data_IF_098061471297
#
_entry.id   IF_098061471297
#
_cell.length_a   1.000
_cell.length_b   1.000
_cell.length_c   1.000
_cell.angle_alpha   90.00
_cell.angle_beta   90.00
_cell.angle_gamma   90.00
#
_symmetry.space_group_name_H-M   'P 1'
#
loop_
_entity.id
_entity.type
_entity.pdbx_description
1 polymer ?
#
# COMPACT_ATOMS: atom_id res chain seq x y z
N UNK A 1 -25.96 23.46 2.29
CA UNK A 1 -27.35 22.82 1.39
C UNK A 1 -26.37 21.82 0.80
N UNK A 2 -26.87 21.54 -0.71
CA UNK A 2 -25.81 21.11 -2.06
C UNK A 2 -24.22 21.20 -1.52
N UNK A 3 -24.20 22.37 -1.70
CA UNK A 3 -22.34 22.92 -1.79
C UNK A 3 -21.60 22.20 0.16
N UNK A 4 -22.64 21.97 1.10
CA UNK A 4 -21.75 21.79 2.00
C UNK A 4 -21.93 20.03 2.32
N UNK A 5 -23.29 19.47 2.09
CA UNK A 5 -22.92 18.22 1.54
C UNK A 5 -21.36 17.67 0.34
N UNK A 6 -22.00 18.33 -0.31
CA UNK A 6 -20.58 18.29 -1.28
C UNK A 6 -18.81 18.20 -0.36
N UNK A 7 -18.87 19.50 0.42
CA UNK A 7 -17.85 19.32 1.23
C UNK A 7 -17.79 18.31 2.17
N UNK A 8 -18.73 17.81 2.83
CA UNK A 8 -18.80 17.00 3.77
C UNK A 8 -18.36 15.51 3.16
N UNK A 9 -19.26 15.57 1.54
CA UNK A 9 -18.06 14.10 1.08
C UNK A 9 -16.89 13.92 0.63
N UNK A 10 -16.15 15.40 0.87
CA UNK A 10 -15.09 15.32 0.20
C UNK A 10 -14.04 15.39 1.06
N UNK A 11 -13.91 15.06 2.85
CA UNK A 11 -13.23 15.48 3.49
C UNK A 11 -12.98 14.25 4.06
N UNK A 12 -12.52 14.31 4.97
CA UNK A 12 -12.07 13.14 5.96
C UNK A 12 -11.67 11.63 5.23
N UNK A 13 -10.16 11.56 4.33
CA UNK A 13 -9.87 10.41 4.01
C UNK A 13 -8.42 10.28 4.61
N UNK A 14 -8.42 8.62 4.65
CA UNK A 14 -6.80 7.98 4.87
C UNK A 14 -6.08 7.84 3.55
N UNK A 15 -5.36 7.88 3.78
CA UNK A 15 -3.44 8.12 2.40
C UNK A 15 -3.45 7.03 3.56
N UNK A 16 -3.47 5.82 2.72
CA UNK A 16 -2.02 4.58 3.17
C UNK A 16 -1.47 4.59 1.72
N UNK A 17 0.49 4.06 2.27
CA UNK A 17 1.02 3.44 1.61
C UNK A 17 2.15 2.05 1.91
N UNK A 18 1.64 1.01 1.34
CA UNK A 18 2.07 -0.33 1.73
C UNK A 18 4.19 -0.11 0.60
N UNK A 19 5.20 -0.49 1.35
CA UNK A 19 6.00 -0.46 0.95
C UNK A 19 6.82 -1.48 0.63
N UNK A 20 6.56 -2.37 -0.81
CA UNK A 20 7.18 -3.76 -0.24
C UNK A 20 8.77 -3.52 -0.85
N UNK A 21 10.05 -3.97 -0.20
CA UNK A 21 10.90 -3.83 -1.28
C UNK A 21 11.15 -5.01 -1.70
N UNK A 22 12.36 -5.17 -2.83
CA UNK A 22 12.11 -6.22 -3.70
C UNK A 22 14.09 -6.87 -3.66
N UNK A 23 14.30 -6.32 -2.74
CA UNK A 23 15.47 -7.72 -2.16
C UNK A 23 15.60 -8.59 -1.32
N UNK A 24 15.50 -9.52 -1.66
CA UNK A 24 15.52 -11.12 -0.48
C UNK A 24 16.59 -11.25 0.25
N UNK A 25 16.90 -11.13 1.51
CA UNK A 25 17.89 -11.45 2.04
C UNK A 25 19.09 -12.49 1.58
N UNK A 26 20.01 -12.16 0.87
CA UNK A 26 20.64 -13.29 0.96
C UNK A 26 20.38 -14.04 -0.56
N UNK A 27 19.44 -13.59 -1.12
CA UNK A 27 18.71 -14.74 -2.17
C UNK A 27 17.97 -13.64 -3.43
N UNK A 28 18.92 -12.74 -4.04
CA UNK A 28 18.32 -12.21 -4.89
C UNK A 28 17.58 -11.11 -4.84
N UNK A 29 16.66 -10.90 -6.07
CA UNK A 29 15.32 -10.17 -5.78
C UNK A 29 14.17 -10.83 -6.20
N UNK A 30 12.88 -9.83 -5.93
CA UNK A 30 11.60 -10.65 -5.93
C UNK A 30 11.55 -9.52 -7.04
N UNK A 31 11.42 -11.03 -8.45
CA UNK A 31 11.04 -10.74 -9.99
C UNK A 31 9.39 -10.21 -10.25
N UNK A 32 9.21 -9.59 -11.28
CA UNK A 32 8.65 -9.03 -11.66
C UNK A 32 6.92 -10.40 -11.57
N UNK A 33 7.88 -11.33 -12.21
CA UNK A 33 6.29 -12.44 -12.28
C UNK A 33 5.95 -12.37 -10.26
N UNK A 34 7.17 -13.11 -9.81
CA UNK A 34 6.44 -13.02 -8.11
C UNK A 34 5.89 -11.60 -7.84
N UNK A 35 6.40 -10.58 -8.02
CA UNK A 35 5.18 -9.41 -7.25
C UNK A 35 3.80 -9.34 -7.84
N UNK A 36 3.95 -9.07 -9.46
CA UNK A 36 2.79 -9.64 -9.82
C UNK A 36 2.04 -10.58 -9.43
N UNK A 37 2.40 -11.89 -9.17
CA UNK A 37 1.36 -13.09 -8.65
C UNK A 37 1.49 -12.91 -7.13
N UNK A 38 1.98 -12.31 -6.24
CA UNK A 38 1.58 -11.79 -5.15
C UNK A 38 0.51 -10.73 -5.19
N UNK A 39 0.41 -9.71 -5.66
CA UNK A 39 -0.43 -8.98 -5.64
C UNK A 39 -2.00 -9.32 -6.74
N UNK A 40 -2.25 -10.27 -7.52
CA UNK A 40 -2.96 -10.87 -7.93
C UNK A 40 -3.59 -11.78 -6.70
N UNK A 41 -3.25 -12.17 -5.98
CA UNK A 41 -3.37 -13.08 -4.99
C UNK A 41 -3.71 -12.84 -3.95
N UNK A 42 -3.09 -11.60 -3.85
CA UNK A 42 -3.24 -11.05 -1.98
C UNK A 42 -3.36 -9.65 -2.43
N UNK A 43 -3.77 -8.70 -2.86
CA UNK A 43 -3.96 -7.58 -3.34
C UNK A 43 -5.30 -7.46 -4.06
N UNK A 44 -5.65 -7.86 -5.17
CA UNK A 44 -6.31 -6.97 -6.41
C UNK A 44 -7.93 -7.73 -5.57
N UNK A 45 -8.17 -9.36 -5.19
CA UNK A 45 -9.05 -9.61 -4.29
C UNK A 45 -10.00 -8.89 -2.91
N UNK A 46 -9.50 -8.02 -2.77
CA UNK A 46 -10.02 -7.14 -1.70
C UNK A 46 -9.68 -5.72 -1.93
N UNK A 47 -9.27 -5.40 -2.78
CA UNK A 47 -9.49 -3.75 -3.63
C UNK A 47 -10.20 -3.48 -4.83
N UNK A 48 -11.09 -2.58 -5.01
CA UNK A 48 -11.67 -2.30 -6.33
C UNK A 48 -10.66 -1.48 -7.07
N UNK A 49 -10.17 -0.58 -5.74
CA UNK A 49 -9.14 0.44 -7.05
C UNK A 49 -7.85 0.68 -5.83
N UNK A 50 -7.03 1.52 -6.46
CA UNK A 50 -5.71 1.87 -6.00
C UNK A 50 -4.54 1.50 -7.12
N UNK A 51 -3.73 2.45 -6.59
CA UNK A 51 -2.16 2.96 -7.42
C UNK A 51 -1.41 2.40 -7.04
N UNK A 52 -0.77 1.54 -8.10
CA UNK A 52 0.67 0.88 -7.93
C UNK A 52 1.96 2.11 -8.47
N UNK A 53 2.77 2.16 -7.85
CA UNK A 53 4.09 3.31 -7.87
C UNK A 53 4.96 2.07 -8.00
N UNK A 54 6.05 2.23 -9.18
CA UNK A 54 7.89 2.01 -8.49
C UNK A 54 8.27 2.73 -8.62
N UNK A 55 8.95 2.23 -7.32
CA UNK A 55 9.98 3.10 -6.64
C UNK A 55 11.57 2.76 -6.29
N UNK A 56 12.36 3.54 -5.83
CA UNK A 56 13.51 3.15 -5.77
C UNK A 56 13.76 3.81 -4.81
N UNK A 57 14.32 2.76 -3.09
CA UNK A 57 14.53 2.58 -1.97
C UNK A 57 15.92 2.56 -1.42
N UNK A 58 16.17 3.17 -0.03
CA UNK A 58 17.52 2.68 0.45
C UNK A 58 17.19 2.09 1.54
N UNK A 59 17.45 0.71 1.75
CA UNK A 59 17.64 -0.05 2.97
C UNK A 59 19.17 0.16 3.37
N UNK A 60 19.72 0.15 4.53
CA UNK A 60 20.61 0.05 4.76
C UNK A 60 22.29 0.18 4.29
N UNK A 61 21.98 1.38 3.48
CA UNK A 61 23.16 2.18 2.76
C UNK A 61 22.70 1.20 1.17
N UNK A 62 21.94 0.70 1.04
CA UNK A 62 21.95 -0.30 -0.55
C UNK A 62 20.55 0.25 -1.46
N UNK A 63 20.73 -0.10 -2.81
CA UNK A 63 19.76 0.46 -3.25
C UNK A 63 18.70 -0.75 -3.18
N UNK A 64 17.41 -0.38 -3.40
CA UNK A 64 16.55 -1.65 -3.31
C UNK A 64 15.13 -0.79 -4.25
N UNK A 65 14.61 -2.13 -5.43
CA UNK A 65 13.72 -1.40 -6.24
C UNK A 65 12.19 -2.22 -5.00
N UNK A 66 11.36 -1.10 -5.48
CA UNK A 66 9.93 -1.38 -4.18
C UNK A 66 9.44 -1.15 -5.22
N UNK A 67 7.57 -1.75 -4.51
CA UNK A 67 6.69 -1.45 -5.11
C UNK A 67 5.95 -0.86 -4.22
N UNK A 68 5.25 -0.21 -4.30
CA UNK A 68 4.52 1.01 -3.51
C UNK A 68 2.95 0.43 -4.08
N UNK A 69 2.05 -0.20 -2.97
CA UNK A 69 0.84 0.28 -3.19
C UNK A 69 -0.02 1.33 -2.08
N UNK A 70 -0.76 2.30 -3.09
CA UNK A 70 -1.18 3.56 -2.62
C UNK A 70 -2.65 3.67 -2.83
N UNK A 71 -3.42 3.87 -1.72
CA UNK A 71 -4.87 4.17 -1.38
C UNK A 71 -5.53 4.81 -0.45
N UNK A 72 -6.65 5.51 -1.52
CA UNK A 72 -7.10 6.79 -0.26
C UNK A 72 -8.82 5.69 -0.16
N UNK A 73 -8.94 5.72 1.20
CA UNK A 73 -10.21 5.45 1.72
C UNK A 73 -11.10 6.27 2.54
N UNK A 74 -12.36 6.38 2.13
CA UNK A 74 -13.13 7.25 3.40
C UNK A 74 -13.00 7.16 4.83
N UNK A 75 -12.74 7.93 5.89
CA UNK A 75 -12.56 7.62 7.04
C UNK A 75 -13.02 6.57 7.54
N UNK A 76 -14.22 6.40 7.62
CA UNK A 76 -14.83 5.24 8.10
C UNK A 76 -14.81 3.93 7.30
N UNK A 77 -14.33 3.62 6.43
CA UNK A 77 -13.36 2.61 6.44
C UNK A 77 -12.11 2.23 6.89
N UNK A 78 -11.17 2.98 7.49
CA UNK A 78 -9.87 3.47 7.68
C UNK A 78 -9.90 2.24 8.59
N UNK A 79 -9.83 2.07 9.36
CA UNK A 79 -9.62 1.07 10.75
C UNK A 79 -9.50 -0.37 10.07
N UNK A 80 -10.27 -0.64 9.25
CA UNK A 80 -10.39 -1.81 8.27
C UNK A 80 -9.56 -2.15 7.47
N UNK A 81 -9.49 -1.06 6.65
CA UNK A 81 -8.00 -1.24 5.59
C UNK A 81 -7.28 -1.23 6.31
N UNK A 82 -6.89 -0.61 7.12
CA UNK A 82 -5.27 -0.38 8.14
C UNK A 82 -5.14 -1.93 8.32
N UNK A 83 -6.16 -2.39 9.14
CA UNK A 83 -5.93 -4.11 9.67
C UNK A 83 -5.81 -5.24 8.47
N UNK A 84 -6.11 -4.49 7.18
CA UNK A 84 -6.11 -5.82 5.99
C UNK A 84 -4.73 -5.35 5.62
N UNK A 85 -4.45 -4.08 5.04
CA UNK A 85 -2.83 -3.56 4.81
C UNK A 85 -1.72 -4.35 5.26
N UNK A 86 -2.23 -4.54 6.98
CA UNK A 86 -0.99 -4.90 7.92
C UNK A 86 -1.11 -6.30 7.92
N UNK A 87 -2.25 -6.89 7.60
CA UNK A 87 -1.54 -8.20 7.32
C UNK A 87 -1.24 -8.56 5.98
N UNK A 88 -2.11 -8.57 5.21
CA UNK A 88 -1.04 -8.32 3.40
C UNK A 88 0.34 -7.87 3.74
N UNK A 89 0.67 -7.13 4.24
CA UNK A 89 2.44 -6.54 4.60
C UNK A 89 3.21 -7.45 5.20
N UNK A 90 2.33 -8.21 6.36
CA UNK A 90 3.27 -9.81 6.78
C UNK A 90 3.18 -11.22 6.26
N UNK A 91 2.29 -10.84 5.13
CA UNK A 91 2.24 -12.02 3.83
C UNK A 91 3.43 -12.11 3.39
N UNK A 92 3.52 -10.49 2.88
CA UNK A 92 4.87 -10.02 2.08
C UNK A 92 6.28 -10.49 2.50
N UNK A 93 6.12 -10.11 3.91
CA UNK A 93 7.20 -10.12 4.43
C UNK A 93 7.48 -11.37 4.76
N UNK A 94 6.80 -12.62 5.08
CA UNK A 94 7.16 -14.16 5.44
C UNK A 94 7.40 -14.75 3.78
N UNK A 95 6.79 -14.24 2.68
CA UNK A 95 6.78 -14.91 1.25
C UNK A 95 8.24 -14.79 1.25
N UNK A 96 8.62 -13.34 1.08
CA UNK A 96 10.03 -12.75 0.14
C UNK A 96 11.15 -12.51 1.84
N UNK A 97 11.11 -13.13 2.74
CA UNK A 97 11.67 -12.98 3.72
C UNK A 97 12.33 -11.64 4.45
N UNK A 98 11.28 -10.40 4.28
CA UNK A 98 11.82 -9.29 4.52
C UNK A 98 11.78 -9.15 5.79
N UNK A 99 12.78 -8.26 5.95
CA UNK A 99 13.02 -7.92 7.59
C UNK A 99 11.71 -6.72 8.12
N UNK A 100 11.13 -6.25 7.17
CA UNK A 100 10.07 -5.65 7.95
C UNK A 100 9.45 -5.13 6.55
N UNK A 101 8.44 -4.40 6.06
CA UNK A 101 7.06 -3.72 5.13
C UNK A 101 6.69 -2.64 5.98
N UNK A 102 6.50 -1.11 5.53
CA UNK A 102 6.24 0.06 5.87
C UNK A 102 5.13 -0.33 5.33
N UNK A 103 4.17 -0.10 6.18
CA UNK A 103 2.91 0.73 6.16
C UNK A 103 2.57 1.76 6.96
N UNK A 104 2.99 3.27 5.93
CA UNK A 104 2.20 4.56 6.30
C UNK A 104 1.00 5.09 6.37
N UNK A 105 0.24 5.41 6.76
CA UNK A 105 -1.03 6.16 6.90
C UNK A 105 -0.87 7.84 7.64
N UNK A 106 -1.67 8.56 7.11
CA UNK A 106 -1.81 9.82 7.36
C UNK A 106 -3.82 10.33 7.12
N UNK A 107 -4.09 10.78 7.77
CA UNK A 107 -5.16 11.66 7.32
C UNK A 107 -5.03 12.69 6.07
N UNK A 108 -5.99 12.77 5.70
CA UNK A 108 -5.93 14.30 4.21
C UNK A 108 -7.55 14.04 4.00
N UNK A 109 -7.69 15.44 3.36
CA UNK A 109 -8.87 15.85 2.71
C UNK A 109 -8.81 15.42 1.35
N UNK A 110 -9.88 14.50 0.29
CA UNK A 110 -9.89 13.96 -0.74
C UNK A 110 -10.96 14.58 -1.28
N UNK A 111 -10.46 15.26 -2.83
CA UNK A 111 -11.74 15.67 -3.36
C UNK A 111 -11.52 15.26 -4.86
N UNK A 112 -13.24 14.24 -5.06
CA UNK A 112 -13.01 13.70 -7.05
C UNK A 112 -13.20 14.86 -7.47
N UNK A 113 -12.87 15.24 -8.44
CA UNK A 113 -12.98 16.07 -9.52
C UNK A 113 -13.67 15.61 -10.79
#
# INVERSE_FOLDING_TARGET
MLYNLVIAYNTLYEKTRTIMGRNIPNAGKVSDNMINDFIKSEIIPHFEYGTFIDGEGLWKGEFENTKIFYIEVPDNEAIATSVLLKHIADKYRKAFRQESVLVSEVSTQTTFV
#
